data_IF_869258908113
#
_entry.id   IF_869258908113
#
_cell.length_a   1.000
_cell.length_b   1.000
_cell.length_c   1.000
_cell.angle_alpha   90.00
_cell.angle_beta   90.00
_cell.angle_gamma   90.00
#
_symmetry.space_group_name_H-M   'P 1'
#
loop_
_entity.id
_entity.type
_entity.pdbx_description
1 polymer ?
#
# COMPACT_ATOMS: atom_id res chain seq x y z
N UNK A 1 48.48 4.39 -64.74
CA UNK A 1 49.07 4.18 -62.92
C UNK A 1 47.22 4.23 -62.44
N UNK A 2 46.72 3.58 -61.87
CA UNK A 2 45.44 3.80 -61.39
C UNK A 2 45.74 3.04 -59.93
N UNK A 3 45.48 3.56 -59.02
CA UNK A 3 46.20 2.47 -57.61
C UNK A 3 44.70 1.87 -56.67
N UNK A 4 44.23 0.85 -56.63
CA UNK A 4 43.96 -0.08 -55.78
C UNK A 4 43.64 -0.17 -54.84
N UNK A 5 43.78 1.32 -53.93
CA UNK A 5 43.81 1.43 -52.46
C UNK A 5 42.71 1.11 -51.28
N UNK A 6 41.59 1.31 -52.50
CA UNK A 6 40.44 1.22 -51.69
C UNK A 6 40.14 -0.36 -51.34
N UNK A 7 40.17 -1.61 -51.62
CA UNK A 7 39.90 -2.55 -51.52
C UNK A 7 40.81 -3.35 -50.23
N UNK A 8 41.56 -2.93 -49.58
CA UNK A 8 42.45 -3.43 -48.54
C UNK A 8 41.82 -3.07 -47.02
N UNK A 9 40.99 -2.17 -47.17
CA UNK A 9 40.35 -1.51 -45.78
C UNK A 9 38.89 -2.42 -45.88
N UNK A 10 38.32 -3.19 -46.39
CA UNK A 10 37.09 -3.65 -46.07
C UNK A 10 37.88 -5.40 -45.61
N UNK A 11 39.00 -5.69 -45.45
CA UNK A 11 39.20 -7.19 -45.10
C UNK A 11 39.52 -7.04 -43.49
N UNK A 12 40.00 -5.76 -42.62
CA UNK A 12 40.43 -5.60 -41.86
C UNK A 12 39.18 -5.64 -40.28
N UNK A 13 38.10 -5.37 -40.69
CA UNK A 13 36.73 -5.20 -40.12
C UNK A 13 36.15 -6.63 -39.78
N UNK A 14 36.38 -7.33 -40.62
CA UNK A 14 36.21 -8.86 -40.62
C UNK A 14 36.36 -9.88 -39.18
N UNK A 15 37.74 -9.77 -38.82
CA UNK A 15 38.40 -10.59 -37.95
C UNK A 15 38.19 -10.08 -36.58
N UNK A 16 37.60 -8.70 -36.55
CA UNK A 16 37.82 -8.00 -35.14
C UNK A 16 36.44 -8.76 -34.28
N UNK A 17 35.39 -9.38 -34.32
CA UNK A 17 34.42 -9.87 -33.74
C UNK A 17 34.47 -10.83 -33.28
N UNK A 18 35.56 -11.74 -33.37
CA UNK A 18 36.35 -13.27 -32.88
C UNK A 18 36.91 -12.92 -32.07
N UNK A 19 36.95 -12.68 -30.72
CA UNK A 19 38.09 -12.35 -30.04
C UNK A 19 37.80 -11.70 -28.24
N UNK A 20 36.45 -12.65 -28.10
CA UNK A 20 36.37 -12.19 -26.17
C UNK A 20 35.48 -13.17 -25.75
N UNK A 21 35.91 -14.75 -26.20
CA UNK A 21 35.30 -15.74 -24.96
C UNK A 21 36.60 -15.69 -24.51
N UNK A 22 37.06 -14.93 -23.49
CA UNK A 22 38.13 -15.47 -21.85
C UNK A 22 37.34 -15.46 -21.12
N UNK A 23 37.69 -16.80 -20.15
CA UNK A 23 37.21 -17.33 -19.27
C UNK A 23 36.54 -15.77 -17.85
N UNK A 24 35.47 -15.98 -17.42
CA UNK A 24 34.67 -15.76 -16.11
C UNK A 24 34.07 -17.26 -15.77
N UNK A 25 34.51 -18.09 -14.85
CA UNK A 25 34.33 -18.93 -14.22
C UNK A 25 34.22 -17.71 -12.83
N UNK A 26 33.09 -16.98 -12.80
CA UNK A 26 33.07 -16.34 -11.17
C UNK A 26 31.35 -16.97 -11.00
N UNK A 27 31.76 -17.93 -10.42
CA UNK A 27 30.37 -18.12 -9.30
C UNK A 27 29.46 -17.47 -9.10
N UNK A 28 28.41 -18.17 -10.00
CA UNK A 28 27.01 -17.74 -9.71
C UNK A 28 26.53 -17.79 -8.11
N UNK A 29 27.23 -16.42 -7.93
CA UNK A 29 26.34 -15.95 -6.41
C UNK A 29 24.92 -15.85 -6.40
N UNK A 30 24.46 -17.03 -6.51
CA UNK A 30 22.89 -17.08 -5.87
C UNK A 30 22.61 -16.96 -4.49
N UNK A 31 22.41 -15.55 -4.38
CA UNK A 31 22.40 -15.16 -2.87
C UNK A 31 21.27 -14.24 -3.41
N UNK A 32 19.79 -15.31 -3.39
CA UNK A 32 18.61 -14.44 -3.13
C UNK A 32 18.97 -13.66 -1.50
N UNK A 33 19.25 -12.42 -1.83
CA UNK A 33 19.01 -12.10 0.06
C UNK A 33 17.27 -11.82 -0.33
N UNK A 34 16.99 -13.03 0.42
CA UNK A 34 15.77 -12.94 1.43
C UNK A 34 16.10 -11.54 2.31
N UNK A 35 15.88 -10.28 2.12
CA UNK A 35 15.46 -9.54 3.26
C UNK A 35 14.41 -9.96 4.29
N UNK A 36 14.72 -10.34 5.09
CA UNK A 36 13.79 -11.07 6.28
C UNK A 36 13.10 -9.71 6.69
N UNK A 37 12.47 -9.01 5.90
CA UNK A 37 11.84 -7.38 6.05
C UNK A 37 10.52 -8.00 7.22
N UNK A 38 10.75 -8.30 8.59
CA UNK A 38 9.53 -8.16 8.75
C UNK A 38 9.42 -6.78 9.16
N UNK A 39 8.73 -6.06 7.68
CA UNK A 39 7.91 -4.66 8.03
C UNK A 39 7.35 -4.58 9.16
N UNK A 40 7.70 -3.90 10.19
CA UNK A 40 7.16 -3.65 11.59
C UNK A 40 5.98 -2.72 10.82
N UNK A 41 4.84 -3.08 11.23
CA UNK A 41 3.56 -2.32 11.01
C UNK A 41 3.45 -1.52 11.46
N UNK A 42 3.31 -0.53 10.83
CA UNK A 42 3.58 1.21 10.95
C UNK A 42 2.17 1.29 11.90
N UNK A 43 2.47 1.33 13.02
CA UNK A 43 0.97 1.36 13.64
C UNK A 43 0.50 2.80 13.81
N UNK A 44 -0.81 2.58 12.39
CA UNK A 44 -1.59 2.92 11.91
C UNK A 44 -2.17 3.96 13.12
N UNK A 45 -2.30 4.52 14.34
CA UNK A 45 -2.74 4.76 15.33
C UNK A 45 -1.68 5.73 15.72
N UNK A 46 -0.34 5.89 14.94
CA UNK A 46 1.13 6.64 15.62
C UNK A 46 0.51 7.94 14.60
N UNK A 47 0.08 8.19 13.29
CA UNK A 47 -0.26 8.92 12.51
C UNK A 47 -1.16 10.05 13.10
N UNK A 48 -1.33 10.92 12.20
CA UNK A 48 -2.42 12.12 12.56
C UNK A 48 -3.75 11.61 11.70
N UNK A 49 -4.50 10.89 12.18
CA UNK A 49 -6.03 10.76 11.46
C UNK A 49 -6.72 12.30 11.84
N UNK A 50 -7.47 12.04 10.31
CA UNK A 50 -8.55 13.19 10.44
C UNK A 50 -9.87 12.46 10.80
N UNK A 51 -11.13 12.91 11.47
CA UNK A 51 -12.05 12.11 11.91
C UNK A 51 -13.23 13.03 11.89
N UNK A 52 -14.63 12.31 11.83
CA UNK A 52 -15.52 13.24 11.11
C UNK A 52 -16.80 12.58 11.95
N UNK A 53 -17.97 13.01 12.57
CA UNK A 53 -18.90 12.47 13.09
C UNK A 53 -20.02 13.14 12.76
N UNK A 54 -21.48 13.17 12.73
CA UNK A 54 -22.29 13.57 12.95
C UNK A 54 -23.52 13.85 14.04
N UNK A 55 -23.10 12.87 14.82
CA UNK A 55 -23.70 13.21 16.43
C UNK A 55 -22.73 13.10 17.56
N UNK A 56 -21.85 12.20 17.98
CA UNK A 56 -21.05 12.29 18.72
C UNK A 56 -19.70 12.02 18.22
N UNK A 57 -18.58 11.84 19.00
CA UNK A 57 -17.46 11.94 19.43
C UNK A 57 -16.89 11.69 20.61
N UNK A 58 -16.85 10.18 21.06
CA UNK A 58 -16.10 10.01 22.14
C UNK A 58 -15.08 9.76 22.24
N UNK A 59 -13.91 10.21 23.12
CA UNK A 59 -12.61 10.06 23.35
C UNK A 59 -12.69 9.14 24.79
N UNK A 60 -11.88 7.49 25.15
CA UNK A 60 -11.64 7.17 25.65
C UNK A 60 -10.22 6.89 26.06
N UNK A 61 -9.64 7.86 26.63
CA UNK A 61 -8.26 7.51 27.11
C UNK A 61 -7.82 6.28 28.14
N UNK A 62 -9.06 5.79 28.87
CA UNK A 62 -8.47 4.59 29.82
C UNK A 62 -9.02 3.38 29.37
N UNK A 63 -9.89 3.54 28.12
CA UNK A 63 -9.76 2.09 27.38
C UNK A 63 -9.28 2.09 26.22
N UNK A 64 -8.43 2.95 25.86
CA UNK A 64 -7.21 3.35 24.61
C UNK A 64 -8.32 3.45 23.03
N UNK A 65 -9.28 3.75 23.16
CA UNK A 65 -10.53 3.79 22.11
C UNK A 65 -10.99 5.07 22.05
N UNK A 66 -11.66 5.60 20.54
CA UNK A 66 -12.08 6.36 19.87
C UNK A 66 -13.48 6.01 19.27
N UNK A 67 -14.42 6.30 19.29
CA UNK A 67 -15.60 6.15 18.80
C UNK A 67 -16.63 7.17 18.13
N UNK A 68 -16.48 6.99 16.97
CA UNK A 68 -17.72 7.77 15.96
C UNK A 68 -18.63 7.39 15.61
N UNK A 69 -20.26 8.00 16.02
CA UNK A 69 -21.28 8.03 15.69
C UNK A 69 -22.30 8.73 14.92
N UNK A 70 -22.58 8.37 14.10
CA UNK A 70 -23.64 8.50 12.84
C UNK A 70 -22.85 9.12 11.89
N UNK A 71 -23.01 9.36 10.48
CA UNK A 71 -22.43 9.64 9.30
C UNK A 71 -20.97 10.11 9.83
N UNK A 72 -20.16 8.70 10.29
CA UNK A 72 -18.51 8.59 11.06
C UNK A 72 -17.78 8.25 9.56
N UNK A 73 -16.60 9.37 9.94
CA UNK A 73 -15.71 9.26 8.90
C UNK A 73 -14.49 9.36 9.41
N UNK A 74 -13.52 8.70 8.61
CA UNK A 74 -11.99 8.45 9.38
C UNK A 74 -11.21 8.76 7.75
N UNK A 75 -10.04 9.39 7.75
CA UNK A 75 -9.68 10.05 6.93
C UNK A 75 -7.63 9.81 7.31
N UNK A 76 -7.14 8.90 6.80
CA UNK A 76 -5.63 8.24 6.84
C UNK A 76 -4.92 8.63 5.64
N UNK A 77 -3.90 9.09 5.32
CA UNK A 77 -2.77 8.92 4.38
C UNK A 77 -4.30 8.98 2.69
N UNK A 78 -3.97 7.84 1.97
CA UNK A 78 -4.91 7.67 0.89
C UNK A 78 -6.00 6.38 1.40
N UNK A 79 -6.99 6.59 2.18
CA UNK A 79 -7.20 5.78 3.30
C UNK A 79 -8.61 6.56 3.53
N UNK A 80 -9.56 6.47 2.97
CA UNK A 80 -11.53 7.06 3.84
C UNK A 80 -12.25 5.41 4.23
N UNK A 81 -12.58 5.72 4.93
CA UNK A 81 -13.53 4.83 6.06
C UNK A 81 -14.55 5.55 6.20
N UNK A 82 -15.61 5.74 5.73
CA UNK A 82 -17.17 6.17 6.05
C UNK A 82 -18.11 4.98 6.46
N UNK A 83 -18.51 5.23 7.59
CA UNK A 83 -19.47 4.24 8.41
C UNK A 83 -20.82 4.73 9.52
N UNK A 84 -21.86 3.94 9.61
CA UNK A 84 -22.62 4.07 10.82
C UNK A 84 -21.93 4.52 12.32
N UNK A 85 -21.13 3.68 12.69
CA UNK A 85 -20.10 3.65 14.11
C UNK A 85 -19.21 3.56 13.38
N UNK A 86 -18.07 3.92 13.82
CA UNK A 86 -16.49 3.84 13.44
C UNK A 86 -15.89 3.52 14.65
N UNK A 87 -15.51 2.43 15.93
CA UNK A 87 -14.49 2.28 16.56
C UNK A 87 -12.69 2.02 16.15
N UNK A 88 -12.06 2.86 17.15
CA UNK A 88 -10.79 2.63 16.88
C UNK A 88 -10.59 2.48 18.04
N UNK A 89 -9.44 1.28 17.85
CA UNK A 89 -8.52 0.78 19.28
C UNK A 89 -7.14 1.06 19.10
N UNK A 90 -6.43 1.94 19.87
CA UNK A 90 -5.15 2.29 19.77
C UNK A 90 -3.79 1.31 20.70
N UNK A 91 -5.03 0.59 21.29
CA UNK A 91 -4.77 -0.56 21.77
C UNK A 91 -3.98 -1.64 21.51
N UNK A 92 -4.94 -2.04 20.60
CA UNK A 92 -4.95 -3.31 19.37
C UNK A 92 -4.48 -2.57 18.28
N UNK A 93 -4.32 -1.10 18.02
CA UNK A 93 -4.15 -1.26 16.57
C UNK A 93 -5.32 -1.69 14.99
N UNK A 94 -6.48 -1.32 15.52
CA UNK A 94 -7.86 -1.91 14.90
C UNK A 94 -8.69 -1.21 14.65
N UNK A 95 -9.34 -0.72 13.34
CA UNK A 95 -10.45 0.00 13.46
C UNK A 95 -11.61 -0.79 13.38
N UNK A 96 -13.06 -0.62 14.13
CA UNK A 96 -14.32 -1.65 13.34
C UNK A 96 -15.01 -0.46 12.73
N UNK A 97 -16.02 -0.96 11.56
CA UNK A 97 -16.85 -0.10 10.97
C UNK A 97 -18.05 -0.94 10.95
N UNK A 98 -18.66 -0.14 11.37
CA UNK A 98 -20.82 -0.75 11.31
C UNK A 98 -21.24 0.08 10.92
N UNK A 99 -22.46 -0.37 10.67
CA UNK A 99 -23.88 0.07 10.71
C UNK A 99 -24.73 0.88 11.75
N UNK A 100 -25.51 1.58 11.56
CA UNK A 100 -26.51 1.81 12.73
C UNK A 100 -27.94 1.97 12.20
N UNK A 101 -28.26 2.05 13.20
CA UNK A 101 -30.42 1.71 13.17
C UNK A 101 -30.33 3.44 13.04
N UNK A 102 -31.55 3.13 12.28
CA UNK A 102 -32.48 4.50 11.82
C UNK A 102 -33.28 4.89 12.56
N UNK A 103 -34.09 5.78 12.76
CA UNK A 103 -35.24 5.65 13.66
C UNK A 103 -36.40 5.23 13.26
N UNK A 104 -36.10 4.36 12.36
CA UNK A 104 -37.53 2.99 12.26
C UNK A 104 -37.05 2.17 12.46
N UNK A 105 -35.63 1.52 12.88
CA UNK A 105 -35.05 1.17 13.62
C UNK A 105 -34.07 -0.12 12.45
N UNK A 106 -34.09 0.18 11.03
CA UNK A 106 -33.67 -0.19 10.19
C UNK A 106 -32.09 -0.19 10.37
N UNK A 107 -31.58 -1.39 9.83
CA UNK A 107 -29.93 -0.86 9.85
C UNK A 107 -29.56 -0.60 8.32
N UNK A 108 -28.82 0.89 8.36
CA UNK A 108 -28.48 1.79 7.66
C UNK A 108 -26.57 2.50 7.91
N UNK A 109 -26.35 3.20 6.69
CA UNK A 109 -25.05 3.52 6.42
C UNK A 109 -24.13 2.58 6.79
N UNK A 110 -23.29 1.60 5.44
CA UNK A 110 -22.96 0.74 5.46
C UNK A 110 -21.53 1.50 5.30
N UNK A 111 -20.73 0.38 6.26
CA UNK A 111 -19.06 1.20 5.61
C UNK A 111 -18.69 0.94 4.13
N UNK A 112 -17.70 1.93 4.05
CA UNK A 112 -17.38 2.31 2.70
C UNK A 112 -15.81 2.23 2.85
N UNK A 113 -15.34 1.57 2.55
CA UNK A 113 -13.60 2.05 2.30
C UNK A 113 -13.21 1.98 1.27
N UNK A 114 -12.44 2.98 0.81
CA UNK A 114 -11.58 3.74 -0.19
C UNK A 114 -10.06 3.83 0.05
N UNK A 115 -9.59 3.29 -0.88
CA UNK A 115 -7.98 3.17 -0.77
C UNK A 115 -7.70 3.68 -2.30
N UNK A 116 -6.96 4.89 -2.60
CA UNK A 116 -6.85 5.07 -3.98
C UNK A 116 -7.99 5.16 -4.54
N UNK A 117 -7.98 4.43 -5.71
CA UNK A 117 -9.05 4.19 -6.84
C UNK A 117 -9.81 3.32 -6.26
N UNK A 118 -9.43 2.20 -5.43
CA UNK A 118 -10.48 1.46 -5.18
C UNK A 118 -11.79 1.25 -4.14
N UNK A 119 -12.79 0.93 -4.40
CA UNK A 119 -13.76 1.22 -2.94
C UNK A 119 -14.85 -0.35 -2.81
N UNK A 120 -14.51 -0.57 -1.48
CA UNK A 120 -15.26 -2.21 -1.09
C UNK A 120 -16.04 -1.21 -0.20
N UNK A 121 -17.45 -1.92 -0.09
CA UNK A 121 -18.37 -1.51 0.43
C UNK A 121 -19.24 -3.43 1.18
N UNK A 122 -18.28 -3.42 2.36
CA UNK A 122 -18.29 -4.64 3.36
C UNK A 122 -19.92 -4.08 4.25
N UNK A 123 -20.29 -5.39 4.46
CA UNK A 123 -21.39 -5.49 5.56
C UNK A 123 -20.80 -4.97 7.20
N UNK A 124 -19.40 -5.19 7.39
CA UNK A 124 -18.95 -4.67 8.59
C UNK A 124 -17.29 -4.84 8.19
N UNK A 125 -16.56 -3.88 8.67
CA UNK A 125 -15.19 -3.44 8.49
C UNK A 125 -14.25 -3.68 9.79
N UNK A 126 -13.26 -4.39 9.80
CA UNK A 126 -12.22 -4.69 10.58
C UNK A 126 -10.86 -4.35 9.82
N UNK A 127 -9.87 -3.71 10.21
CA UNK A 127 -8.76 -3.39 9.98
C UNK A 127 -7.81 -3.52 11.24
#
# INVERSE_FOLDING_TARGET
MKTNFLRLFLFLSYTFVINTNYLINASVLDTISKTDSIQKSKSFLLEKINYEATDTVLIDPKNRSIRLYNNAKIFYDDMQIESGVIVVSYEKNEIYAGRIKDSLGEYSQFPIFKQGQDEVRPDSLRY
#
